data_IF_817928267187
#
_entry.id   IF_817928267187
#
_cell.length_a   1.000
_cell.length_b   1.000
_cell.length_c   1.000
_cell.angle_alpha   90.00
_cell.angle_beta   90.00
_cell.angle_gamma   90.00
#
_symmetry.space_group_name_H-M   'P 1'
#
loop_
_entity.id
_entity.type
_entity.pdbx_description
1 polymer ?
#
# COMPACT_ATOMS: atom_id res chain seq x y z
N UNK A 1 -32.72 -36.99 -15.79
CA UNK A 1 -32.85 -35.67 -15.74
C UNK A 1 -31.78 -34.77 -14.36
N UNK A 2 -32.58 -35.33 -12.66
CA UNK A 2 -31.74 -35.07 -11.89
C UNK A 2 -30.50 -35.07 -11.97
N UNK A 3 -29.86 -36.18 -12.64
CA UNK A 3 -27.87 -36.68 -12.51
C UNK A 3 -27.52 -35.30 -13.55
N UNK A 4 -28.04 -35.37 -14.55
CA UNK A 4 -27.49 -34.06 -15.82
C UNK A 4 -27.56 -32.42 -15.13
N UNK A 5 -28.31 -32.38 -14.49
CA UNK A 5 -28.63 -31.33 -14.00
C UNK A 5 -28.01 -30.95 -12.72
N UNK A 6 -27.24 -31.71 -12.09
CA UNK A 6 -25.82 -31.75 -11.28
C UNK A 6 -24.51 -31.78 -11.95
N UNK A 7 -24.64 -32.69 -13.21
CA UNK A 7 -23.36 -32.18 -14.17
C UNK A 7 -23.26 -30.67 -14.35
N UNK A 8 -24.18 -30.21 -15.02
CA UNK A 8 -24.54 -28.61 -15.66
C UNK A 8 -24.09 -27.76 -14.19
N UNK A 9 -24.63 -28.37 -12.83
CA UNK A 9 -24.04 -27.38 -11.72
C UNK A 9 -22.56 -27.56 -11.54
N UNK A 10 -21.91 -28.74 -11.74
CA UNK A 10 -20.39 -28.66 -11.42
C UNK A 10 -19.64 -27.68 -12.57
N UNK A 11 -20.13 -27.72 -13.88
CA UNK A 11 -19.01 -27.00 -14.60
C UNK A 11 -19.57 -25.02 -14.23
N UNK A 12 -20.40 -25.01 -13.60
CA UNK A 12 -20.38 -23.05 -13.35
C UNK A 12 -19.26 -23.09 -12.49
N UNK A 13 -18.31 -23.56 -11.74
CA UNK A 13 -17.88 -23.22 -10.57
C UNK A 13 -16.69 -23.19 -11.53
N UNK A 14 -16.28 -23.51 -12.50
CA UNK A 14 -15.22 -22.87 -13.48
C UNK A 14 -14.59 -21.73 -13.81
N UNK A 15 -15.66 -21.05 -13.74
CA UNK A 15 -15.69 -19.30 -13.92
C UNK A 15 -15.14 -18.39 -13.27
N UNK A 16 -14.74 -18.22 -11.99
CA UNK A 16 -14.00 -17.92 -10.69
C UNK A 16 -12.82 -17.60 -10.87
N UNK A 17 -12.67 -16.52 -12.11
CA UNK A 17 -11.69 -15.78 -12.31
C UNK A 17 -11.04 -14.91 -10.91
N UNK A 18 -10.20 -15.40 -9.82
CA UNK A 18 -9.42 -14.71 -8.93
C UNK A 18 -8.06 -14.24 -8.92
N UNK A 19 -7.65 -14.11 -10.18
CA UNK A 19 -6.87 -14.22 -11.00
C UNK A 19 -6.15 -12.24 -10.46
N UNK A 20 -4.88 -12.51 -9.88
CA UNK A 20 -4.06 -11.20 -9.31
C UNK A 20 -4.32 -10.28 -10.68
N UNK A 21 -5.09 -9.54 -10.47
CA UNK A 21 -5.68 -8.23 -11.47
C UNK A 21 -4.48 -6.88 -11.33
N UNK A 22 -4.02 -7.09 -12.56
CA UNK A 22 -3.12 -5.68 -12.85
C UNK A 22 -4.11 -4.30 -13.41
N UNK A 23 -4.38 -3.77 -12.75
CA UNK A 23 -5.02 -2.35 -12.69
C UNK A 23 -4.87 -1.50 -13.03
N UNK A 24 -5.53 -0.87 -13.90
CA UNK A 24 -5.00 0.52 -14.09
C UNK A 24 -4.48 1.54 -13.10
N UNK A 25 -3.14 1.94 -13.09
CA UNK A 25 -2.54 3.09 -11.88
C UNK A 25 -1.14 3.71 -12.49
N UNK A 26 -0.68 4.52 -11.77
CA UNK A 26 0.28 5.53 -12.16
C UNK A 26 1.40 5.62 -10.87
N UNK A 27 2.92 5.85 -11.40
CA UNK A 27 3.40 6.15 -10.30
C UNK A 27 4.49 7.48 -10.97
N UNK A 28 5.05 7.83 -10.06
CA UNK A 28 5.53 9.41 -10.02
C UNK A 28 7.42 9.20 -9.58
N UNK A 29 8.17 9.48 -10.74
CA UNK A 29 9.61 8.82 -10.26
C UNK A 29 9.89 10.28 -9.50
N UNK A 30 10.94 9.81 -8.55
CA UNK A 30 11.78 11.32 -7.90
C UNK A 30 12.32 12.51 -8.72
N UNK A 31 12.34 12.40 -10.04
CA UNK A 31 12.55 13.59 -11.02
C UNK A 31 10.80 14.18 -11.34
N UNK A 32 10.08 13.59 -10.91
CA UNK A 32 8.76 14.36 -11.21
C UNK A 32 7.81 13.75 -12.38
N UNK A 33 8.48 12.82 -13.42
CA UNK A 33 7.74 11.95 -14.18
C UNK A 33 6.51 11.25 -13.78
N UNK A 34 5.56 11.21 -13.86
CA UNK A 34 4.37 10.47 -14.44
C UNK A 34 4.55 9.44 -15.31
N UNK A 35 3.96 8.25 -14.80
CA UNK A 35 4.06 7.07 -15.90
C UNK A 35 2.50 6.43 -15.70
N UNK A 36 1.72 6.45 -16.24
CA UNK A 36 0.60 6.08 -16.42
C UNK A 36 0.93 4.29 -16.93
N UNK A 37 0.26 3.47 -16.15
CA UNK A 37 0.83 2.01 -16.10
C UNK A 37 -0.42 0.77 -15.65
N UNK A 38 -0.15 -0.27 -15.68
CA UNK A 38 -0.88 -1.32 -14.52
C UNK A 38 0.08 -1.85 -13.77
N UNK A 39 -0.57 -1.48 -12.43
CA UNK A 39 0.19 -1.99 -10.96
C UNK A 39 -0.77 -2.94 -10.92
N UNK A 40 -0.03 -4.40 -10.00
CA UNK A 40 0.14 -5.86 -9.69
C UNK A 40 -0.83 -5.58 -8.23
N UNK A 41 -1.85 -5.29 -8.31
CA UNK A 41 -2.81 -4.97 -6.97
C UNK A 41 -2.60 -6.64 -6.06
N UNK A 42 -2.30 -6.09 -4.93
CA UNK A 42 -1.83 -7.80 -4.12
C UNK A 42 -2.62 -7.44 -2.66
N UNK A 43 -3.50 -6.61 -2.41
CA UNK A 43 -4.15 -6.19 -1.46
C UNK A 43 -3.40 -6.09 -0.25
N UNK A 44 -2.29 -5.62 -0.18
CA UNK A 44 -1.40 -5.60 0.66
C UNK A 44 -1.88 -5.28 2.05
N UNK A 45 -1.48 -6.72 2.96
CA UNK A 45 -1.52 -6.34 4.40
C UNK A 45 -0.97 -5.07 5.17
N UNK A 46 0.73 -5.18 4.50
CA UNK A 46 1.52 -3.88 4.87
C UNK A 46 1.75 -2.52 3.82
N UNK A 47 2.34 -1.82 3.92
CA UNK A 47 3.28 -0.77 3.33
C UNK A 47 3.83 -1.73 2.15
N UNK A 48 3.93 -1.58 0.81
CA UNK A 48 4.76 -2.41 0.34
C UNK A 48 6.24 -1.45 0.27
N UNK A 49 7.28 -1.86 -0.34
CA UNK A 49 8.51 -1.26 -0.54
C UNK A 49 8.64 -0.86 -2.03
N UNK A 50 7.96 -1.90 -2.85
CA UNK A 50 8.33 -2.21 -4.52
C UNK A 50 7.07 -2.61 -4.61
N UNK A 51 6.83 -2.88 -5.68
CA UNK A 51 5.53 -2.73 -6.39
C UNK A 51 5.79 -3.28 -7.98
N UNK A 52 4.89 -4.63 -8.77
CA UNK A 52 5.50 -4.93 -9.98
C UNK A 52 3.90 -3.92 -10.75
N UNK A 53 4.83 -3.73 -12.00
CA UNK A 53 4.01 -2.85 -13.20
C UNK A 53 3.95 -3.43 -14.39
N UNK A 54 3.03 -3.11 -15.17
CA UNK A 54 3.00 -3.16 -17.20
C UNK A 54 2.98 -1.79 -17.81
N UNK A 55 3.75 -1.68 -18.84
CA UNK A 55 3.16 -0.10 -19.10
C UNK A 55 1.56 -0.51 -20.01
N UNK A 56 1.64 -1.81 -20.41
CA UNK A 56 0.11 -2.10 -21.36
C UNK A 56 0.00 -3.75 -20.34
N UNK A 57 -1.54 -3.48 -20.57
CA UNK A 57 -2.23 -4.69 -20.01
C UNK A 57 -1.72 -5.93 -20.40
N UNK A 58 -1.56 -5.94 -21.65
CA UNK A 58 -0.67 -7.12 -22.64
C UNK A 58 0.35 -7.14 -22.43
N UNK A 59 1.18 -6.82 -21.93
CA UNK A 59 2.70 -6.78 -22.11
C UNK A 59 3.25 -7.91 -21.41
N UNK A 60 4.37 -9.04 -21.78
CA UNK A 60 4.49 -10.33 -21.70
C UNK A 60 5.48 -9.82 -19.96
N UNK A 61 5.95 -8.74 -20.56
CA UNK A 61 7.37 -8.65 -19.12
C UNK A 61 6.22 -7.66 -18.24
N UNK A 62 7.34 -7.79 -16.92
CA UNK A 62 6.71 -7.46 -15.64
C UNK A 62 7.50 -6.50 -15.03
N UNK A 63 7.63 -5.50 -14.83
CA UNK A 63 8.53 -4.39 -14.59
C UNK A 63 8.19 -4.49 -13.11
N UNK A 64 9.69 -3.63 -12.04
CA UNK A 64 9.34 -3.19 -10.49
C UNK A 64 10.03 -2.01 -10.40
N UNK A 65 9.21 -1.61 -10.19
CA UNK A 65 9.59 -0.27 -9.13
C UNK A 65 9.69 -0.58 -7.88
N UNK A 66 10.32 0.73 -7.18
CA UNK A 66 10.78 0.17 -5.57
C UNK A 66 10.78 2.06 -4.88
N UNK A 67 11.12 1.91 -3.83
CA UNK A 67 11.03 2.90 -2.74
C UNK A 67 12.26 4.07 -3.07
N UNK A 68 13.15 3.38 -3.59
CA UNK A 68 14.41 4.27 -3.99
C UNK A 68 14.20 5.20 -5.19
N UNK A 69 13.21 4.90 -6.10
CA UNK A 69 13.03 5.29 -7.40
C UNK A 69 11.82 5.97 -8.11
N UNK A 70 10.92 5.53 -6.88
CA UNK A 70 9.07 6.36 -6.55
C UNK A 70 9.01 7.03 -5.52
N UNK A 71 8.88 8.34 -6.19
CA UNK A 71 7.82 9.39 -4.87
C UNK A 71 6.14 8.75 -4.63
N UNK A 72 5.72 8.77 -5.71
CA UNK A 72 4.36 8.17 -5.75
C UNK A 72 3.48 7.36 -6.38
N UNK A 73 2.52 6.71 -6.02
CA UNK A 73 2.06 5.55 -6.77
C UNK A 73 0.60 4.84 -6.16
N UNK A 74 -0.19 5.34 -7.29
CA UNK A 74 -1.36 4.96 -7.14
C UNK A 74 -1.87 3.92 -7.81
N UNK A 75 -3.37 3.02 -7.50
CA UNK A 75 -4.18 1.93 -8.16
C UNK A 75 -5.37 2.53 -7.99
N UNK A 76 -5.89 2.91 -9.32
CA UNK A 76 -7.08 3.42 -9.20
C UNK A 76 -7.26 4.56 -8.50
N UNK A 77 -8.24 4.58 -8.12
CA UNK A 77 -9.34 5.87 -6.96
C UNK A 77 -8.77 5.64 -5.62
N UNK A 78 -8.76 4.72 -5.17
CA UNK A 78 -9.15 3.66 -3.55
C UNK A 78 -7.50 3.93 -2.83
N UNK A 79 -5.97 3.33 -3.76
CA UNK A 79 -4.89 3.10 -3.00
C UNK A 79 -4.06 4.13 -3.51
N UNK A 80 -3.51 4.97 -2.99
CA UNK A 80 -2.59 5.81 -2.88
C UNK A 80 -1.37 5.98 -2.39
N UNK A 81 -0.69 5.80 -2.28
CA UNK A 81 0.97 6.20 -1.37
C UNK A 81 2.20 6.54 -1.67
N UNK A 82 2.74 7.84 -0.63
CA UNK A 82 3.34 8.55 -1.16
C UNK A 82 4.33 8.17 -0.33
N UNK A 83 5.98 8.39 -0.77
CA UNK A 83 7.25 8.28 -0.23
C UNK A 83 7.59 9.41 0.72
N UNK A 84 7.80 9.32 2.10
CA UNK A 84 8.40 9.84 2.92
C UNK A 84 9.62 9.73 3.57
N UNK A 85 10.64 10.64 3.84
CA UNK A 85 11.90 10.40 4.63
C UNK A 85 11.28 10.69 6.68
N UNK A 86 11.14 10.14 7.01
CA UNK A 86 10.33 10.29 8.00
C UNK A 86 10.91 9.33 9.84
N UNK A 87 10.49 10.02 10.84
CA UNK A 87 11.23 9.58 12.33
C UNK A 87 9.27 8.69 11.89
N UNK A 88 10.06 7.57 12.27
CA UNK A 88 8.38 6.35 12.33
C UNK A 88 9.30 6.01 14.28
N UNK A 89 7.80 5.72 14.76
CA UNK A 89 8.48 4.73 16.04
C UNK A 89 8.05 3.24 16.12
N UNK A 90 9.31 2.88 16.42
CA UNK A 90 9.40 1.09 16.46
C UNK A 90 9.36 0.25 17.80
N UNK A 91 8.20 0.85 18.64
CA UNK A 91 8.25 0.09 19.84
C UNK A 91 7.09 -0.47 19.90
N UNK A 92 7.19 -1.81 20.16
CA UNK A 92 6.38 -3.33 20.10
C UNK A 92 5.03 -2.77 20.66
N UNK A 93 4.35 -2.83 19.48
CA UNK A 93 2.50 -2.85 20.27
C UNK A 93 2.15 -4.54 21.49
N UNK A 94 3.11 -5.19 21.24
CA UNK A 94 2.77 -7.17 22.00
C UNK A 94 3.26 -6.61 23.36
N UNK A 95 1.78 -6.65 24.41
CA UNK A 95 2.02 -6.51 25.83
C UNK A 95 3.28 -7.42 26.24
N UNK A 96 3.38 -8.48 25.69
CA UNK A 96 4.58 -9.00 26.27
C UNK A 96 5.73 -9.34 25.94
N UNK A 97 6.34 -7.44 25.23
CA UNK A 97 7.40 -7.22 24.64
C UNK A 97 7.55 -5.47 24.68
N UNK A 98 5.97 -5.42 25.67
CA UNK A 98 6.58 -3.39 26.12
C UNK A 98 7.24 -3.52 26.77
N UNK A 99 8.69 -2.93 26.89
CA UNK A 99 9.48 -2.69 27.48
C UNK A 99 8.98 -1.34 28.64
N UNK A 100 8.88 -1.07 29.96
CA UNK A 100 9.26 -0.37 30.91
C UNK A 100 8.97 1.40 30.18
N UNK A 101 9.79 1.67 29.13
CA UNK A 101 10.05 2.96 28.86
C UNK A 101 8.69 2.75 27.66
N UNK A 102 7.92 4.51 28.01
CA UNK A 102 6.52 4.87 27.36
C UNK A 102 6.93 5.66 26.84
N UNK A 103 8.53 5.98 26.05
CA UNK A 103 8.45 6.84 25.37
C UNK A 103 9.00 6.04 23.77
N UNK A 104 8.53 6.30 22.28
CA UNK A 104 8.44 5.88 21.48
C UNK A 104 9.92 5.61 20.63
N UNK A 105 10.49 4.43 20.39
CA UNK A 105 11.68 4.06 19.68
C UNK A 105 11.97 4.88 18.66
N UNK A 106 11.88 5.88 18.16
CA UNK A 106 12.08 6.81 16.94
C UNK A 106 13.45 6.08 16.33
N UNK A 107 12.88 5.93 14.84
CA UNK A 107 13.94 5.90 13.42
C UNK A 107 13.95 6.60 12.61
N UNK A 108 14.40 6.79 12.00
CA UNK A 108 14.18 8.05 10.91
C UNK A 108 14.25 6.77 9.27
N UNK A 109 13.60 6.34 8.92
CA UNK A 109 13.40 5.51 7.34
C UNK A 109 12.70 6.45 6.80
N UNK A 110 12.85 5.96 4.98
CA UNK A 110 12.62 5.86 4.01
C UNK A 110 11.04 4.93 3.77
N UNK A 111 9.77 5.37 3.55
CA UNK A 111 8.44 4.64 3.83
C UNK A 111 7.38 5.29 2.37
N UNK A 112 6.76 3.83 2.14
CA UNK A 112 5.75 4.35 1.45
C UNK A 112 4.58 4.78 2.40
N UNK A 113 3.88 5.86 3.06
CA UNK A 113 2.52 5.99 3.83
C UNK A 113 1.05 5.98 2.87
N UNK A 114 0.69 5.02 3.03
CA UNK A 114 -1.13 4.76 2.66
C UNK A 114 -1.61 6.15 2.49
N UNK A 115 -2.09 6.76 1.84
CA UNK A 115 -3.06 8.08 2.57
C UNK A 115 -4.56 7.62 2.47
N UNK A 116 -5.40 7.72 3.06
CA UNK A 116 -6.36 7.07 3.87
C UNK A 116 -7.68 8.46 3.36
N UNK A 117 -6.93 9.70 4.21
CA UNK A 117 -7.94 10.61 3.80
C UNK A 117 -7.00 12.46 3.20
N UNK A 118 -7.49 12.23 1.90
CA UNK A 118 -6.78 14.15 1.55
C UNK A 118 -7.96 15.18 1.64
N UNK A 119 -7.32 16.20 1.61
CA UNK A 119 -8.35 17.50 2.28
C UNK A 119 -7.70 18.67 2.73
N UNK A 120 -7.94 19.53 3.88
CA UNK A 120 -7.32 20.74 4.92
C UNK A 120 -6.28 20.16 5.32
N UNK A 121 -6.23 18.88 5.76
CA UNK A 121 -5.46 18.24 6.95
C UNK A 121 -5.50 16.55 5.67
N UNK A 122 -4.35 15.75 5.98
CA UNK A 122 -4.11 14.64 4.92
C UNK A 122 -3.60 13.30 6.30
N UNK A 123 -4.66 12.53 5.88
CA UNK A 123 -4.03 11.52 6.88
C UNK A 123 -3.28 10.37 6.25
N UNK A 124 -2.61 10.18 7.02
CA UNK A 124 -1.82 8.76 6.15
C UNK A 124 -1.63 7.44 7.41
N UNK A 125 -0.93 6.38 6.79
CA UNK A 125 -1.31 5.17 7.58
C UNK A 125 -0.13 4.52 6.80
N UNK A 126 0.78 3.63 8.00
CA UNK A 126 1.84 2.71 7.64
C UNK A 126 1.05 1.34 8.47
N UNK A 127 1.52 0.21 7.86
CA UNK A 127 1.17 -0.75 8.50
C UNK A 127 2.19 -1.49 8.28
N UNK A 128 2.75 -2.93 9.02
CA UNK A 128 3.80 -4.27 9.09
C UNK A 128 3.81 -4.31 10.05
N UNK A 129 3.57 -6.07 9.29
CA UNK A 129 3.56 -7.12 10.51
C UNK A 129 2.03 -6.74 11.06
N UNK A 130 2.27 -6.14 12.57
CA UNK A 130 1.18 -6.16 13.76
C UNK A 130 1.44 -4.52 14.19
N UNK A 131 2.27 -3.57 13.13
CA UNK A 131 2.64 -2.98 14.27
C UNK A 131 1.49 -1.80 12.80
N UNK A 132 1.02 -0.67 13.31
CA UNK A 132 -0.22 0.01 12.54
C UNK A 132 0.27 1.74 13.60
N UNK A 133 0.73 2.66 12.49
CA UNK A 133 1.26 3.84 13.01
C UNK A 133 0.29 4.70 11.96
N UNK A 134 -0.24 6.11 12.19
CA UNK A 134 -0.96 6.84 11.90
C UNK A 134 0.03 8.78 11.58
N UNK A 135 -0.02 8.92 10.50
CA UNK A 135 0.81 10.32 10.09
C UNK A 135 -0.24 11.35 9.48
N UNK A 136 -0.08 12.61 9.79
CA UNK A 136 -0.79 13.59 9.71
C UNK A 136 0.21 14.88 8.95
N UNK A 137 -0.59 15.41 7.70
CA UNK A 137 -0.23 16.66 7.71
C UNK A 137 -1.01 17.66 7.70
N UNK A 138 -0.69 18.96 7.67
CA UNK A 138 -1.70 19.85 7.26
C UNK A 138 -0.95 21.63 6.55
N UNK A 139 -1.71 22.11 6.06
CA UNK A 139 -0.97 23.27 5.39
C UNK A 139 0.02 23.81 5.97
N UNK A 140 0.11 23.74 7.54
CA UNK A 140 1.28 24.25 8.48
C UNK A 140 2.17 23.41 8.94
N UNK A 141 1.76 22.21 9.25
CA UNK A 141 2.49 21.21 9.84
C UNK A 141 3.00 20.24 8.95
N UNK A 142 4.14 19.68 8.56
CA UNK A 142 4.84 18.97 7.98
C UNK A 142 4.18 17.33 8.30
N UNK A 143 4.59 16.44 7.53
CA UNK A 143 3.97 15.24 7.88
C UNK A 143 5.06 14.56 8.83
N UNK A 144 4.20 14.57 9.96
CA UNK A 144 4.48 13.64 11.34
C UNK A 144 3.92 12.57 12.00
N UNK A 145 4.01 11.71 12.77
CA UNK A 145 3.40 10.35 13.62
C UNK A 145 2.36 11.51 14.32
N UNK A 146 1.37 10.97 14.45
CA UNK A 146 0.32 10.67 15.30
C UNK A 146 0.63 9.57 16.67
N UNK A 147 1.29 10.49 17.79
CA UNK A 147 0.81 9.75 18.64
C UNK A 147 0.05 10.21 19.51
N UNK A 148 -0.10 8.85 20.53
CA UNK A 148 -1.04 8.81 21.77
C UNK A 148 -0.20 8.90 22.87
N UNK A 149 0.04 10.04 23.80
CA UNK A 149 0.72 10.37 25.01
C UNK A 149 0.27 10.17 25.74
#
# INVERSE_FOLDING_TARGET
MKKNLLFALLFYYTFTNAQISFEKGYFISNNGKRTECYIRNLDWKGNPKEFKYKLQLNDPEVKIENIATTEEFGIDTENKYKRFKIKIDRSDDDIKKITTNRDPDWREETIFLKILVEGDATLYSYSENNTNRFFYSTKTIPTEQLIYV
#
